data_IF_784047461972
#
_entry.id   IF_784047461972
#
_cell.length_a   1.000
_cell.length_b   1.000
_cell.length_c   1.000
_cell.angle_alpha   90.00
_cell.angle_beta   90.00
_cell.angle_gamma   90.00
#
_symmetry.space_group_name_H-M   'P 1'
#
loop_
_entity.id
_entity.type
_entity.pdbx_description
1 polymer ?
#
# COMPACT_ATOMS: atom_id res chain seq x y z
N UNK A 1 5.46 19.58 -2.84
CA UNK A 1 5.75 18.73 -4.19
C UNK A 1 4.60 17.36 -4.36
N UNK A 2 3.85 17.41 -4.96
CA UNK A 2 2.63 16.84 -5.40
C UNK A 2 3.33 15.46 -5.52
N UNK A 3 3.35 14.15 -4.70
CA UNK A 3 3.92 13.06 -4.44
C UNK A 3 2.70 12.21 -6.32
N UNK A 4 3.31 11.92 -7.19
CA UNK A 4 2.98 11.58 -8.20
C UNK A 4 2.85 9.75 -7.92
N UNK A 5 1.70 9.58 -7.65
CA UNK A 5 2.30 8.20 -7.84
C UNK A 5 2.11 7.07 -9.00
N UNK A 6 3.08 7.09 -9.32
CA UNK A 6 3.32 6.65 -10.69
C UNK A 6 4.22 5.21 -10.30
N UNK A 7 4.96 5.71 -9.92
CA UNK A 7 6.77 4.75 -9.29
C UNK A 7 6.52 4.48 -7.68
N UNK A 8 6.78 2.87 -7.53
CA UNK A 8 6.81 3.00 -5.99
C UNK A 8 8.25 3.64 -5.71
N UNK A 9 9.54 3.79 -6.56
CA UNK A 9 10.46 4.27 -5.90
C UNK A 9 10.38 5.93 -5.36
N UNK A 10 9.11 6.73 -6.21
CA UNK A 10 9.12 7.93 -5.85
C UNK A 10 8.14 7.97 -4.13
N UNK A 11 7.78 7.12 -3.73
CA UNK A 11 6.81 6.79 -2.82
C UNK A 11 7.30 5.95 -1.33
N UNK A 12 8.20 5.27 -1.40
CA UNK A 12 8.95 4.29 -0.75
C UNK A 12 10.10 4.65 -0.68
N UNK A 13 11.07 4.10 0.60
CA UNK A 13 12.55 4.01 1.20
C UNK A 13 12.91 3.57 0.23
N UNK A 14 14.17 3.22 -0.56
CA UNK A 14 15.01 2.40 -0.73
C UNK A 14 15.42 0.82 -0.42
N UNK A 15 14.92 0.64 0.98
CA UNK A 15 15.36 -0.66 1.69
C UNK A 15 13.71 -1.24 1.78
N UNK A 16 12.66 -0.68 1.99
CA UNK A 16 10.92 -1.08 1.53
C UNK A 16 11.13 -1.68 0.23
N UNK A 17 11.24 -0.66 -1.08
CA UNK A 17 11.78 -0.94 -2.34
C UNK A 17 12.48 -2.47 -2.67
N UNK A 18 13.28 -2.53 -2.31
CA UNK A 18 14.53 -3.85 -2.23
C UNK A 18 14.14 -4.95 -1.22
N UNK A 19 13.34 -5.09 -0.43
CA UNK A 19 12.32 -5.39 0.88
C UNK A 19 11.46 -6.56 -0.70
N UNK A 20 10.64 -5.53 -1.03
CA UNK A 20 9.44 -5.66 -2.00
C UNK A 20 10.16 -6.87 -3.12
N UNK A 21 11.40 -6.37 -3.65
CA UNK A 21 12.04 -7.39 -4.73
C UNK A 21 12.49 -8.94 -4.17
N UNK A 22 12.68 -8.91 -2.81
CA UNK A 22 13.06 -9.85 -2.30
C UNK A 22 12.15 -10.84 -1.76
N UNK A 23 10.39 -10.55 -1.78
CA UNK A 23 9.71 -11.21 -2.10
C UNK A 23 9.35 -12.29 -3.58
N UNK A 24 9.58 -13.03 -3.37
CA UNK A 24 9.61 -14.01 -4.52
C UNK A 24 8.07 -14.14 -5.51
N UNK A 25 7.05 -14.08 -5.17
CA UNK A 25 5.51 -13.99 -5.48
C UNK A 25 5.51 -12.20 -6.14
N UNK A 26 6.55 -11.34 -5.29
CA UNK A 26 6.32 -9.74 -5.82
C UNK A 26 7.13 -10.00 -7.05
N UNK A 27 8.21 -10.04 -6.82
CA UNK A 27 9.36 -10.22 -7.76
C UNK A 27 9.09 -11.06 -9.24
N UNK A 28 8.35 -11.91 -9.57
CA UNK A 28 7.50 -12.79 -10.19
C UNK A 28 6.84 -11.81 -10.99
N UNK A 29 5.50 -11.42 -10.32
CA UNK A 29 4.75 -10.07 -10.77
C UNK A 29 5.18 -9.10 -11.29
N UNK A 30 6.26 -8.87 -10.97
CA UNK A 30 6.89 -7.09 -11.46
C UNK A 30 7.51 -7.63 -12.91
N UNK A 31 8.63 -9.03 -12.81
CA UNK A 31 8.76 -9.13 -13.64
C UNK A 31 8.00 -9.67 -15.18
N UNK A 32 6.87 -10.25 -14.60
CA UNK A 32 6.07 -10.65 -15.73
C UNK A 32 5.09 -9.45 -15.92
N UNK A 33 4.93 -8.53 -15.39
CA UNK A 33 4.74 -6.76 -15.98
C UNK A 33 5.62 -6.25 -16.43
N UNK A 34 6.98 -7.02 -16.84
CA UNK A 34 7.89 -6.30 -17.54
C UNK A 34 8.87 -5.19 -16.88
N UNK A 35 8.72 -5.06 -15.82
CA UNK A 35 9.30 -4.25 -14.75
C UNK A 35 10.71 -4.95 -14.48
N UNK A 36 12.10 -4.02 -14.59
CA UNK A 36 13.47 -4.25 -13.84
C UNK A 36 13.78 -4.13 -12.73
N UNK A 37 14.22 -4.63 -11.81
CA UNK A 37 14.89 -4.20 -11.07
C UNK A 37 16.43 -3.29 -11.14
N UNK A 38 16.10 -2.35 -10.25
CA UNK A 38 17.21 -1.08 -10.33
C UNK A 38 16.96 -0.34 -11.51
N UNK A 39 15.75 -0.16 -12.44
CA UNK A 39 14.40 0.68 -12.68
C UNK A 39 13.54 0.81 -11.80
N UNK A 40 12.82 2.36 -12.08
CA UNK A 40 11.75 2.58 -11.54
C UNK A 40 10.51 2.11 -11.95
N UNK A 41 9.82 1.40 -10.80
CA UNK A 41 8.66 0.41 -10.83
C UNK A 41 7.31 1.01 -10.37
N UNK A 42 7.40 0.79 -11.97
CA UNK A 42 5.40 1.52 -11.66
C UNK A 42 4.40 1.23 -10.87
N UNK A 43 3.31 1.89 -9.95
CA UNK A 43 2.17 1.44 -9.39
C UNK A 43 1.15 0.84 -10.08
N UNK A 44 0.69 -0.20 -9.58
CA UNK A 44 -0.34 -1.39 -10.89
C UNK A 44 -1.63 -0.23 -10.45
N UNK A 45 -2.40 0.35 -11.46
CA UNK A 45 -3.74 0.84 -12.04
C UNK A 45 -4.39 0.10 -12.41
N UNK A 46 -5.85 0.15 -11.50
CA UNK A 46 -7.28 0.11 -11.84
C UNK A 46 -7.77 0.30 -13.55
N UNK A 47 -8.89 -0.57 -13.84
CA UNK A 47 -9.36 -0.22 -14.76
C UNK A 47 -9.84 1.34 -14.67
N UNK A 48 -10.17 2.15 -13.96
CA UNK A 48 -10.06 3.53 -13.94
C UNK A 48 -8.90 3.83 -14.12
N UNK A 49 -8.07 4.01 -13.66
CA UNK A 49 -6.79 4.17 -13.29
C UNK A 49 -6.22 5.22 -12.08
N UNK A 50 -6.79 4.34 -11.51
CA UNK A 50 -6.62 4.91 -9.86
C UNK A 50 -5.43 3.68 -9.88
N UNK A 51 -4.21 4.21 -8.89
CA UNK A 51 -3.23 3.71 -8.02
C UNK A 51 -3.56 3.02 -7.02
N UNK A 52 -3.48 1.24 -7.10
CA UNK A 52 -3.98 0.24 -6.03
C UNK A 52 -2.65 -0.58 -6.22
N UNK A 53 -2.77 -1.47 -4.99
CA UNK A 53 -1.72 -2.42 -4.51
C UNK A 53 -2.90 -4.15 -5.00
N UNK A 54 -1.68 -4.63 -5.65
CA UNK A 54 -2.04 -5.97 -6.16
C UNK A 54 -2.58 -6.70 -5.15
N UNK A 55 -2.81 -7.72 -5.01
CA UNK A 55 -2.97 -8.89 -3.96
C UNK A 55 -1.39 -8.89 -3.11
N UNK A 56 -0.86 -9.39 -4.51
CA UNK A 56 0.48 -10.00 -3.79
C UNK A 56 1.37 -9.03 -3.79
N UNK A 57 1.38 -7.90 -3.85
CA UNK A 57 2.14 -6.24 -3.67
C UNK A 57 1.35 -6.12 -1.85
N UNK A 58 0.10 -5.99 -1.42
CA UNK A 58 -0.77 -6.23 -0.69
C UNK A 58 -0.22 -6.72 0.55
N UNK A 59 -0.12 -8.24 0.38
CA UNK A 59 0.31 -9.27 1.19
C UNK A 59 1.96 -8.65 1.58
N UNK A 60 2.82 -8.82 0.91
CA UNK A 60 4.03 -8.30 0.96
C UNK A 60 4.12 -7.12 1.57
N UNK A 61 3.83 -6.20 1.38
CA UNK A 61 3.60 -5.02 2.05
C UNK A 61 3.52 -5.06 3.95
N UNK A 62 2.45 -6.20 3.62
CA UNK A 62 1.50 -6.49 4.98
C UNK A 62 2.45 -7.07 5.70
N UNK A 63 3.70 -7.64 5.05
CA UNK A 63 4.30 -8.74 6.01
C UNK A 63 5.14 -8.15 6.30
N UNK A 64 5.75 -7.32 5.51
CA UNK A 64 6.72 -6.23 5.87
C UNK A 64 7.11 -5.92 7.02
N UNK A 65 5.56 -4.71 6.95
CA UNK A 65 5.60 -3.85 8.16
C UNK A 65 5.45 -5.04 9.33
N UNK A 66 4.65 -5.70 9.33
CA UNK A 66 4.74 -6.76 10.23
C UNK A 66 5.55 -7.50 10.84
N UNK A 67 6.46 -7.68 10.57
CA UNK A 67 7.91 -8.10 10.36
C UNK A 67 8.51 -7.49 11.13
N UNK A 68 8.57 -5.76 11.28
CA UNK A 68 10.00 -5.04 11.34
C UNK A 68 9.27 -4.20 12.34
N UNK A 69 8.28 -3.91 12.28
CA UNK A 69 7.18 -2.78 13.23
C UNK A 69 6.69 -3.79 14.28
N UNK A 70 5.87 -4.77 14.44
CA UNK A 70 4.97 -5.80 15.28
C UNK A 70 5.19 -7.02 15.58
N UNK A 71 6.39 -7.37 15.68
CA UNK A 71 7.07 -8.52 15.97
C UNK A 71 6.14 -10.07 15.59
N UNK A 72 5.72 -9.74 14.77
CA UNK A 72 4.27 -10.62 13.82
C UNK A 72 3.20 -10.57 15.17
N UNK A 73 2.80 -9.92 16.08
CA UNK A 73 1.94 -10.18 17.12
C UNK A 73 0.53 -9.38 16.12
N UNK A 74 0.51 -9.05 14.64
CA UNK A 74 -0.57 -8.58 14.30
C UNK A 74 -0.33 -9.65 12.46
N UNK A 75 -1.29 -10.20 12.33
CA UNK A 75 -1.98 -11.36 11.47
C UNK A 75 -1.49 -10.56 9.23
N UNK A 76 -0.46 -10.71 9.04
CA UNK A 76 -0.99 -10.00 8.25
C UNK A 76 -2.08 -10.00 6.74
N UNK A 77 -2.96 -11.04 7.21
CA UNK A 77 -3.93 -11.56 6.29
C UNK A 77 -4.99 -10.60 7.29
N UNK A 78 -5.17 -10.00 7.92
CA UNK A 78 -6.13 -9.46 8.87
C UNK A 78 -5.99 -8.15 7.78
N UNK A 79 -4.77 -7.73 7.86
CA UNK A 79 -4.23 -6.30 7.16
C UNK A 79 -4.88 -6.18 6.05
N UNK A 80 -4.33 -7.32 5.20
CA UNK A 80 -4.78 -7.24 3.65
C UNK A 80 -6.70 -7.50 3.61
N UNK A 81 -7.39 -7.94 4.76
CA UNK A 81 -8.95 -8.36 4.48
C UNK A 81 -9.18 -6.57 4.90
N UNK A 82 -8.40 -5.93 5.55
CA UNK A 82 -9.18 -4.78 6.01
C UNK A 82 -8.90 -3.85 5.07
N UNK A 83 -7.93 -3.84 4.12
CA UNK A 83 -7.47 -3.09 3.65
C UNK A 83 -8.65 -2.92 2.14
N UNK A 84 -8.96 -4.77 1.67
CA UNK A 84 -10.02 -4.82 0.44
C UNK A 84 -11.15 -4.52 1.01
N UNK A 85 -11.44 -4.52 2.08
CA UNK A 85 -12.48 -3.90 2.59
C UNK A 85 -12.99 -2.59 2.54
N UNK A 86 -11.79 -1.76 2.92
CA UNK A 86 -11.99 -0.25 3.36
C UNK A 86 -11.69 0.20 2.23
N UNK A 87 -11.04 -0.25 1.30
CA UNK A 87 -10.78 0.63 -0.23
C UNK A 87 -10.73 0.11 -1.43
N UNK A 88 -10.76 -1.33 -1.24
CA UNK A 88 -10.41 -2.02 -2.70
C UNK A 88 -8.40 -1.81 -2.79
N UNK A 89 -7.89 -1.78 -1.96
CA UNK A 89 -6.59 -1.60 -2.04
C UNK A 89 -5.73 -0.08 -2.99
N UNK A 90 -6.57 0.93 -2.99
CA UNK A 90 -6.80 2.21 -3.58
C UNK A 90 -5.34 2.58 -2.87
N UNK A 91 -4.29 3.30 -2.94
CA UNK A 91 -3.72 3.85 -2.39
C UNK A 91 -4.21 5.79 -1.98
N UNK A 92 -4.72 6.13 -3.28
CA UNK A 92 -5.59 7.41 -3.09
C UNK A 92 -7.26 7.24 -2.29
N UNK A 93 -7.58 6.42 -1.93
CA UNK A 93 -9.06 6.04 -1.92
C UNK A 93 -9.14 7.05 -0.41
N UNK A 94 -11.17 8.07 -0.96
CA UNK A 94 -11.41 8.50 0.08
C UNK A 94 -12.40 8.56 0.06
N UNK A 95 -12.94 8.59 1.29
CA UNK A 95 -14.34 7.61 1.55
C UNK A 95 -15.00 8.95 2.51
N UNK A 96 -16.16 10.04 1.96
CA UNK A 96 -16.78 10.64 2.92
C UNK A 96 -18.34 10.01 3.78
N UNK A 97 -18.08 10.35 4.81
CA UNK A 97 -18.96 9.57 5.72
C UNK A 97 -20.28 10.65 6.19
N UNK A 98 -20.92 10.16 5.53
CA UNK A 98 -22.11 11.45 5.63
C UNK A 98 -22.99 11.02 7.09
N UNK A 99 -22.51 10.84 7.89
CA UNK A 99 -23.32 10.66 9.18
C UNK A 99 -22.24 11.36 10.19
N UNK A 100 -21.01 11.36 10.41
CA UNK A 100 -20.18 12.17 10.73
C UNK A 100 -19.45 13.45 10.22
N UNK A 101 -19.96 13.26 8.48
CA UNK A 101 -19.35 15.00 7.80
C UNK A 101 -17.75 14.95 7.81
N UNK A 102 -17.01 13.30 7.96
CA UNK A 102 -15.63 12.99 8.16
C UNK A 102 -15.69 12.60 6.84
N UNK A 103 -13.76 12.60 6.30
CA UNK A 103 -13.22 11.86 5.34
C UNK A 103 -12.23 10.94 5.92
N UNK A 104 -12.29 9.89 5.66
CA UNK A 104 -11.70 8.88 5.74
C UNK A 104 -10.30 8.81 4.40
N UNK A 105 -9.25 8.10 4.60
CA UNK A 105 -8.35 8.67 3.72
C UNK A 105 -7.12 7.25 3.72
N UNK A 106 -6.61 6.97 2.54
CA UNK A 106 -6.02 5.71 2.32
C UNK A 106 -6.16 4.74 2.50
N UNK A 107 -5.10 3.55 2.14
CA UNK A 107 -5.49 2.08 2.18
C UNK A 107 -6.66 1.61 3.15
N UNK A 108 -6.35 1.79 4.69
CA UNK A 108 -6.32 1.36 5.88
C UNK A 108 -8.17 2.83 5.98
N UNK A 109 -8.78 3.48 5.09
CA UNK A 109 -9.37 4.53 5.75
C UNK A 109 -9.39 5.20 7.06
N UNK A 110 -8.05 5.67 7.26
CA UNK A 110 -8.26 6.06 8.68
C UNK A 110 -8.66 7.63 8.56
N UNK A 111 -9.12 7.97 9.63
CA UNK A 111 -9.21 9.38 10.31
C UNK A 111 -7.92 10.32 9.92
N UNK A 112 -7.98 11.84 9.35
CA UNK A 112 -6.46 12.24 9.32
C UNK A 112 -6.13 12.66 10.72
N UNK A 113 -7.30 12.76 11.65
CA UNK A 113 -7.12 13.92 13.36
C UNK A 113 -7.09 12.32 13.87
N UNK A 114 -7.17 10.94 13.63
CA UNK A 114 -6.85 9.37 14.52
C UNK A 114 -4.88 9.16 13.82
N UNK A 115 -4.83 9.61 12.34
CA UNK A 115 -3.65 9.65 11.97
C UNK A 115 -2.86 10.07 12.73
N UNK A 116 -2.77 11.62 12.85
CA UNK A 116 -2.29 12.56 13.73
C UNK A 116 -1.77 12.05 15.22
N UNK A 117 -2.72 11.43 15.79
CA UNK A 117 -2.57 11.10 17.27
C UNK A 117 -2.05 10.04 17.56
N UNK A 118 -1.87 9.11 16.13
CA UNK A 118 -1.02 7.79 16.39
C UNK A 118 0.53 8.53 15.73
N UNK A 119 0.89 9.48 15.40
CA UNK A 119 2.15 9.73 15.30
C UNK A 119 2.65 10.52 16.54
N UNK A 120 2.01 10.89 17.81
CA UNK A 120 2.46 10.88 18.80
C UNK A 120 3.13 10.03 19.45
#
# INVERSE_FOLDING_TARGET
MSISFKYWDDCVDPNDLEAMWREPAVSTEWLDAGETRGQKVHISRDPDGEPYLTQTEMKAVADIIVRRHFDLQISPDMICAIAELASDRQLLARQYQKKTKEITVGIMQILPKTAQWLER
#
